data_IF_535381803602
#
_entry.id   IF_535381803602
#
_cell.length_a   1.000
_cell.length_b   1.000
_cell.length_c   1.000
_cell.angle_alpha   90.00
_cell.angle_beta   90.00
_cell.angle_gamma   90.00
#
_symmetry.space_group_name_H-M   'P 1'
#
loop_
_entity.id
_entity.type
_entity.pdbx_description
1 polymer ?
#
# COMPACT_ATOMS: atom_id res chain seq x y z
N UNK A 1 -16.84 40.44 26.75
CA UNK A 1 -16.90 39.31 25.97
C UNK A 1 -15.95 39.79 25.07
N UNK A 2 -14.89 38.87 25.42
CA UNK A 2 -13.73 39.08 24.93
C UNK A 2 -13.17 38.39 23.67
N UNK A 3 -13.54 38.22 22.29
CA UNK A 3 -13.16 37.77 21.20
C UNK A 3 -11.74 37.54 20.81
N UNK A 4 -11.53 35.99 21.36
CA UNK A 4 -9.97 35.45 20.42
C UNK A 4 -10.60 34.92 19.46
N UNK A 5 -9.71 35.56 18.19
CA UNK A 5 -9.90 35.33 16.63
C UNK A 5 -7.99 34.47 16.42
N UNK A 6 -8.15 33.54 16.33
CA UNK A 6 -7.01 32.81 15.40
C UNK A 6 -6.95 33.49 14.52
N UNK A 7 -5.74 33.87 13.91
CA UNK A 7 -5.71 34.55 12.48
C UNK A 7 -4.24 34.57 11.42
N UNK A 8 -4.22 34.01 11.31
CA UNK A 8 -4.07 34.25 9.67
C UNK A 8 -3.22 34.91 9.34
N UNK A 9 -2.84 34.23 8.31
CA UNK A 9 -1.32 34.36 7.41
C UNK A 9 -0.52 35.38 7.45
N UNK A 10 0.66 35.46 7.95
CA UNK A 10 1.62 36.11 7.54
C UNK A 10 1.83 35.96 5.74
N UNK A 11 1.79 37.14 5.51
CA UNK A 11 1.42 37.21 3.79
C UNK A 11 2.22 36.27 2.78
N UNK A 12 3.57 35.87 3.45
CA UNK A 12 4.43 35.49 2.67
C UNK A 12 5.04 33.67 2.97
N UNK A 13 3.57 32.63 3.80
CA UNK A 13 4.21 31.73 3.96
C UNK A 13 3.50 30.75 3.46
N UNK A 14 3.60 29.56 2.81
CA UNK A 14 3.48 28.32 2.26
C UNK A 14 2.91 27.69 2.83
N UNK A 15 1.49 27.79 3.05
CA UNK A 15 0.75 26.79 4.03
C UNK A 15 0.08 25.51 3.56
N UNK A 16 0.76 24.42 3.86
CA UNK A 16 0.33 22.86 3.28
C UNK A 16 -1.01 22.56 4.16
N UNK A 17 -1.54 23.62 5.28
CA UNK A 17 -2.69 23.00 5.78
C UNK A 17 -3.93 23.28 5.36
N UNK A 18 -3.89 23.45 4.15
CA UNK A 18 -5.10 23.90 3.04
C UNK A 18 -6.32 22.46 3.22
N UNK A 19 -6.96 22.60 3.46
CA UNK A 19 -8.59 22.47 2.88
C UNK A 19 -9.28 22.89 2.62
N UNK A 20 -9.52 22.20 1.09
CA UNK A 20 -10.46 22.97 -0.49
C UNK A 20 -9.84 23.86 -0.93
N UNK A 21 -7.88 24.64 -0.44
CA UNK A 21 -7.58 25.66 -1.17
C UNK A 21 -7.67 26.69 0.12
N UNK A 22 -8.05 26.31 1.45
CA UNK A 22 -8.76 27.19 2.33
C UNK A 22 -7.62 27.01 3.66
N UNK A 23 -7.01 28.02 4.47
CA UNK A 23 -6.62 27.68 5.43
C UNK A 23 -6.78 26.98 6.59
N UNK A 24 -6.71 26.39 7.10
CA UNK A 24 -7.13 25.36 8.42
C UNK A 24 -7.52 26.41 10.01
N UNK A 25 -8.64 27.17 9.87
CA UNK A 25 -8.59 28.29 10.51
C UNK A 25 -9.54 27.78 11.82
N UNK A 26 -9.59 28.01 13.52
CA UNK A 26 -10.40 27.97 14.74
C UNK A 26 -10.22 29.36 15.58
N UNK A 27 -11.68 29.51 15.91
CA UNK A 27 -11.48 30.06 17.02
C UNK A 27 -11.93 30.00 18.42
N UNK A 28 -11.51 30.15 19.31
CA UNK A 28 -12.59 30.43 20.34
C UNK A 28 -12.78 31.21 21.54
N UNK A 29 -13.81 31.98 22.24
CA UNK A 29 -14.48 33.10 22.80
C UNK A 29 -14.48 32.29 24.02
N UNK A 30 -13.39 33.37 25.19
CA UNK A 30 -13.58 33.23 26.53
C UNK A 30 -13.75 34.42 27.60
N UNK A 31 -14.35 34.14 28.67
CA UNK A 31 -13.79 35.24 29.35
C UNK A 31 -12.92 34.86 30.21
N UNK A 32 -11.92 35.14 30.75
CA UNK A 32 -10.94 34.89 32.04
C UNK A 32 -11.41 35.52 33.39
N UNK A 33 -11.69 33.95 33.97
CA UNK A 33 -11.75 34.29 35.74
C UNK A 33 -10.71 34.68 36.48
N UNK A 34 -9.55 34.21 36.06
CA UNK A 34 -8.22 34.55 36.53
C UNK A 34 -6.88 35.16 35.58
N UNK A 35 -6.16 35.65 36.39
CA UNK A 35 -4.91 36.74 35.50
C UNK A 35 -4.27 35.88 34.72
N UNK A 36 -4.20 34.33 35.56
CA UNK A 36 -3.19 33.01 34.29
C UNK A 36 -4.28 31.93 34.47
N UNK A 37 -4.52 31.34 33.58
CA UNK A 37 -5.46 30.60 32.84
C UNK A 37 -4.94 29.97 31.29
N UNK A 38 -5.89 28.80 31.36
CA UNK A 38 -5.43 28.33 29.44
C UNK A 38 -6.86 27.92 29.36
N UNK A 39 -6.87 28.10 27.87
CA UNK A 39 -7.95 27.76 26.92
C UNK A 39 -7.83 27.03 25.40
N UNK A 40 -8.43 26.03 25.27
CA UNK A 40 -8.13 25.10 24.01
C UNK A 40 -8.87 26.05 22.98
N UNK A 41 -7.75 25.80 22.14
CA UNK A 41 -8.43 25.50 20.38
C UNK A 41 -9.02 24.53 19.84
N UNK A 42 -9.41 24.16 18.85
CA UNK A 42 -9.44 22.90 18.33
C UNK A 42 -9.82 22.94 17.07
N UNK A 43 -9.40 22.56 16.46
CA UNK A 43 -9.03 22.72 14.57
C UNK A 43 -9.28 21.15 14.16
N UNK A 44 -10.02 21.40 13.12
CA UNK A 44 -10.67 19.86 12.37
C UNK A 44 -10.49 20.13 11.37
N UNK A 45 -9.98 19.42 10.42
CA UNK A 45 -9.65 18.87 9.14
C UNK A 45 -10.32 17.97 8.46
N UNK A 46 -10.16 17.46 7.19
CA UNK A 46 -9.98 16.34 6.77
C UNK A 46 -9.18 15.49 6.55
N UNK A 47 -7.87 14.64 7.15
CA UNK A 47 -6.97 14.23 7.17
C UNK A 47 -6.91 13.35 5.67
N UNK A 48 -7.82 12.68 5.19
CA UNK A 48 -8.17 12.47 3.69
C UNK A 48 -6.87 13.05 2.49
N UNK A 49 -7.24 14.24 2.57
CA UNK A 49 -6.89 15.16 1.89
C UNK A 49 -5.34 15.28 1.85
N UNK A 50 -4.67 15.09 3.23
CA UNK A 50 -2.87 14.66 3.46
C UNK A 50 -2.66 13.25 2.72
N UNK A 51 -1.56 13.74 1.49
CA UNK A 51 -1.18 12.39 0.63
C UNK A 51 -0.13 12.17 1.50
N UNK A 52 0.53 12.82 1.92
CA UNK A 52 2.12 12.37 2.57
C UNK A 52 2.09 12.82 4.05
N UNK A 53 3.34 12.13 4.78
CA UNK A 53 3.57 12.10 6.55
C UNK A 53 3.91 14.26 6.48
N UNK A 54 2.72 14.87 7.23
CA UNK A 54 3.23 16.07 7.52
C UNK A 54 3.78 16.59 8.46
N UNK A 55 3.80 17.37 9.23
CA UNK A 55 4.07 18.23 10.24
C UNK A 55 3.75 19.99 10.20
N UNK A 56 2.49 19.92 11.38
CA UNK A 56 1.53 21.05 11.64
C UNK A 56 2.06 21.44 12.20
N UNK A 57 2.38 22.79 12.15
CA UNK A 57 2.81 23.84 13.75
C UNK A 57 1.62 24.60 13.53
N UNK A 58 0.81 24.55 15.01
CA UNK A 58 -0.30 25.51 15.03
C UNK A 58 0.08 26.99 15.63
N UNK A 59 -0.09 28.50 15.28
CA UNK A 59 -0.24 29.81 15.42
C UNK A 59 -1.23 30.39 16.26
N UNK A 60 -1.05 31.00 17.04
CA UNK A 60 -2.34 31.68 17.87
C UNK A 60 -2.52 33.05 17.99
N UNK A 61 -3.14 34.13 17.78
CA UNK A 61 -3.50 35.19 18.77
C UNK A 61 -4.47 35.30 19.20
N UNK A 62 -3.87 36.53 20.66
CA UNK A 62 -4.65 36.73 21.46
C UNK A 62 -5.22 38.04 20.64
N UNK A 63 -6.57 38.28 21.11
CA UNK A 63 -7.50 39.57 20.37
C UNK A 63 -8.46 39.67 21.62
N UNK A 64 -8.57 40.96 22.24
CA UNK A 64 -9.28 42.09 22.93
C UNK A 64 -10.31 43.15 22.24
N UNK A 65 -11.27 42.92 22.02
CA UNK A 65 -11.96 43.90 21.51
C UNK A 65 -11.31 44.53 19.95
N UNK A 66 -10.96 43.34 18.93
CA UNK A 66 -10.49 43.33 17.49
C UNK A 66 -9.10 43.70 17.91
N UNK A 67 -8.68 44.29 18.98
CA UNK A 67 -7.40 44.13 19.03
C UNK A 67 -6.55 43.49 19.25
N UNK A 68 -5.12 43.24 18.56
CA UNK A 68 -4.02 42.25 18.93
C UNK A 68 -3.57 42.62 20.12
N UNK A 69 -3.30 41.18 21.48
CA UNK A 69 -2.77 41.48 22.21
C UNK A 69 -1.22 40.72 22.51
N UNK A 70 -1.67 39.62 21.73
CA UNK A 70 -0.27 38.62 21.58
C UNK A 70 -0.30 37.29 20.71
N UNK A 71 1.05 36.88 20.20
CA UNK A 71 1.34 36.41 18.93
C UNK A 71 2.00 35.33 19.43
N UNK A 72 1.65 33.62 19.51
CA UNK A 72 2.51 32.82 19.64
C UNK A 72 2.37 32.12 17.81
N UNK A 73 3.58 32.65 16.82
CA UNK A 73 4.12 31.95 15.71
C UNK A 73 5.55 31.36 15.83
N UNK A 74 5.78 31.03 15.92
CA UNK A 74 7.56 30.18 16.00
C UNK A 74 6.96 29.07 15.19
N UNK A 75 7.87 29.14 14.02
CA UNK A 75 7.52 27.78 13.11
C UNK A 75 8.21 26.50 13.58
N UNK A 76 9.47 27.07 14.31
CA UNK A 76 10.38 25.63 14.87
C UNK A 76 10.00 25.28 16.35
N UNK A 77 8.61 25.80 16.82
CA UNK A 77 8.45 25.52 18.12
C UNK A 77 7.66 23.74 18.13
N UNK A 78 8.24 22.80 19.06
CA UNK A 78 7.85 21.86 18.97
C UNK A 78 6.77 21.43 19.80
N UNK A 79 6.37 22.05 20.99
CA UNK A 79 5.72 21.95 21.35
C UNK A 79 3.71 22.57 20.60
N UNK A 80 4.27 23.10 19.66
CA UNK A 80 3.08 23.60 18.62
C UNK A 80 3.15 22.38 17.36
N UNK A 81 3.78 21.72 17.23
CA UNK A 81 4.24 20.88 16.29
C UNK A 81 3.18 19.74 16.61
N UNK A 82 2.34 19.14 15.27
CA UNK A 82 1.54 18.19 15.41
C UNK A 82 1.80 17.49 14.22
N UNK A 83 2.65 15.69 14.43
CA UNK A 83 2.90 15.21 13.29
C UNK A 83 1.73 14.09 12.76
N UNK A 84 1.07 14.65 11.49
CA UNK A 84 0.49 13.63 10.41
C UNK A 84 0.96 13.05 9.53
N UNK A 85 0.42 11.49 10.32
CA UNK A 85 0.66 10.40 9.39
C UNK A 85 -0.11 9.72 8.71
N UNK A 86 0.25 9.63 7.11
CA UNK A 86 -0.70 8.71 6.04
C UNK A 86 -0.67 7.18 6.20
N UNK A 87 -1.82 6.51 6.20
CA UNK A 87 -2.57 5.43 5.94
C UNK A 87 -1.46 4.59 5.03
N UNK A 88 -0.34 3.59 5.20
CA UNK A 88 0.68 2.69 4.68
C UNK A 88 -0.49 1.25 3.94
N UNK A 89 0.25 1.12 3.57
CA UNK A 89 -0.15 -0.40 2.99
C UNK A 89 1.20 -1.40 2.54
N UNK A 90 1.44 -2.59 3.08
CA UNK A 90 2.56 -3.69 2.34
C UNK A 90 2.26 -4.70 2.06
N UNK A 91 2.22 -5.61 1.25
CA UNK A 91 1.30 -6.65 0.27
C UNK A 91 2.08 -7.85 0.23
N UNK A 92 1.96 -9.10 0.66
CA UNK A 92 2.39 -10.38 0.24
C UNK A 92 1.43 -11.50 -0.33
N UNK A 93 1.75 -11.49 -1.57
CA UNK A 93 0.96 -12.67 -2.18
C UNK A 93 1.33 -13.93 -2.22
N UNK A 94 0.41 -15.42 -2.21
CA UNK A 94 0.95 -16.21 -2.21
C UNK A 94 -0.25 -17.02 -2.83
N UNK A 95 -0.10 -18.19 -3.78
CA UNK A 95 -1.06 -19.55 -3.75
C UNK A 95 -1.00 -21.08 -3.32
N UNK A 96 -1.71 -21.34 -2.63
CA UNK A 96 -1.73 -22.27 -1.36
C UNK A 96 -0.09 -22.27 -0.86
N UNK A 97 0.44 -21.20 -0.06
CA UNK A 97 1.08 -20.45 0.86
C UNK A 97 2.35 -20.27 0.00
N UNK A 98 2.25 -20.65 -0.92
CA UNK A 98 3.57 -20.81 -1.94
C UNK A 98 3.69 -19.54 -3.08
N UNK A 99 5.02 -19.39 -4.15
CA UNK A 99 4.91 -18.48 -4.60
C UNK A 99 4.26 -18.89 -6.16
N UNK A 100 4.24 -20.37 -6.48
CA UNK A 100 4.05 -20.72 -7.78
C UNK A 100 2.81 -22.03 -7.76
N UNK A 101 2.21 -22.27 -7.73
CA UNK A 101 1.20 -23.34 -8.40
C UNK A 101 1.13 -24.00 -9.79
N UNK A 102 0.38 -25.34 -9.76
CA UNK A 102 0.01 -25.94 -10.99
C UNK A 102 -1.52 -25.20 -11.11
N UNK A 103 -1.73 -24.47 -12.25
CA UNK A 103 -3.30 -23.48 -12.77
C UNK A 103 -4.53 -24.91 -12.76
N UNK A 104 -4.32 -25.71 -11.52
CA UNK A 104 -5.54 -26.76 -12.26
C UNK A 104 -6.49 -26.58 -11.16
N UNK A 105 -8.09 -26.70 -11.78
CA UNK A 105 -9.12 -26.34 -11.39
C UNK A 105 -8.99 -25.01 -10.75
N UNK A 106 -10.11 -24.70 -9.70
CA UNK A 106 -10.04 -23.85 -8.67
C UNK A 106 -9.04 -22.88 -8.04
N UNK A 107 -7.98 -21.70 -8.87
CA UNK A 107 -7.19 -20.97 -8.12
C UNK A 107 -7.87 -20.18 -7.27
N UNK A 108 -7.07 -20.37 -6.24
CA UNK A 108 -7.10 -19.02 -5.11
C UNK A 108 -5.74 -18.13 -4.68
N UNK A 109 -5.50 -17.14 -5.17
CA UNK A 109 -4.45 -16.36 -4.72
C UNK A 109 -4.87 -15.51 -2.72
N UNK A 110 -3.59 -15.51 -1.86
CA UNK A 110 -4.36 -14.89 -1.47
C UNK A 110 -3.37 -13.89 -0.60
N UNK A 111 -3.87 -12.60 -0.23
CA UNK A 111 -2.71 -11.65 -0.74
C UNK A 111 -2.89 -11.24 0.78
N UNK A 112 -1.67 -11.01 1.74
CA UNK A 112 -1.41 -10.77 2.93
C UNK A 112 -1.11 -9.31 2.74
N UNK A 113 -2.69 -8.34 3.14
CA UNK A 113 -1.76 -6.71 3.29
C UNK A 113 -1.66 -6.39 4.50
N UNK A 114 -0.67 -5.65 5.23
CA UNK A 114 -0.72 -4.83 6.33
C UNK A 114 -1.04 -3.72 6.01
N UNK A 115 -0.92 -3.42 7.32
CA UNK A 115 -1.40 -1.84 6.97
C UNK A 115 -0.76 -1.04 8.50
N UNK A 116 -1.10 0.62 8.21
CA UNK A 116 -0.36 1.24 9.06
C UNK A 116 -1.10 2.56 9.24
N UNK A 117 -1.01 3.56 10.14
CA UNK A 117 -1.10 4.27 10.69
C UNK A 117 -2.62 4.57 10.63
N UNK A 118 -3.94 3.78 10.48
CA UNK A 118 -5.48 3.68 10.56
C UNK A 118 -5.61 4.63 11.97
N UNK A 119 -6.62 5.01 11.42
CA UNK A 119 -7.62 5.90 12.68
C UNK A 119 -8.69 4.51 13.52
N UNK A 120 -8.29 4.23 14.58
CA UNK A 120 -9.22 3.19 15.23
C UNK A 120 -10.47 3.21 15.15
N UNK A 121 -11.85 2.05 14.82
CA UNK A 121 -12.71 2.15 14.81
C UNK A 121 -13.68 3.31 13.65
N UNK A 122 -12.85 3.04 12.50
CA UNK A 122 -12.99 3.44 11.18
C UNK A 122 -13.06 1.94 10.13
N UNK A 123 -14.06 2.16 9.14
CA UNK A 123 -14.04 1.25 8.49
C UNK A 123 -13.50 1.78 7.26
N UNK A 124 -12.65 0.68 6.72
CA UNK A 124 -11.61 0.92 5.26
C UNK A 124 -11.85 -0.64 4.33
N UNK A 125 -12.08 -0.17 2.98
CA UNK A 125 -11.96 -1.18 1.91
C UNK A 125 -10.76 -1.49 1.41
N UNK A 126 -10.15 -2.21 1.27
CA UNK A 126 -9.02 -2.83 0.52
C UNK A 126 -9.59 -3.40 -0.36
N UNK A 127 -9.07 -2.72 -1.89
CA UNK A 127 -9.38 -3.31 -3.23
C UNK A 127 -8.21 -3.83 -4.12
N UNK A 128 -8.56 -4.90 -4.53
CA UNK A 128 -7.17 -6.25 -4.83
C UNK A 128 -7.20 -6.03 -6.78
N UNK A 129 -6.91 -6.04 -7.62
CA UNK A 129 -6.57 -6.66 -8.48
C UNK A 129 -5.46 -7.72 -9.18
N UNK A 130 -5.45 -8.69 -10.05
CA UNK A 130 -4.73 -9.30 -10.34
C UNK A 130 -4.27 -8.68 -11.78
N UNK A 131 -2.64 -8.53 -12.12
CA UNK A 131 -2.23 -8.06 -12.92
C UNK A 131 -1.47 -8.90 -14.02
N UNK A 132 -1.41 -9.27 -15.19
CA UNK A 132 -0.37 -9.97 -16.08
C UNK A 132 0.75 -9.21 -15.81
N UNK A 133 1.87 -9.90 -15.07
CA UNK A 133 3.39 -8.80 -15.23
C UNK A 133 4.06 -8.99 -16.97
N UNK A 134 3.84 -9.89 -17.65
CA UNK A 134 3.80 -9.56 -18.96
C UNK A 134 3.57 -8.40 -19.86
N UNK A 135 2.71 -8.00 -19.46
CA UNK A 135 1.75 -6.95 -20.39
C UNK A 135 1.29 -5.90 -19.41
N UNK A 136 1.74 -5.78 -18.37
CA UNK A 136 0.82 -4.90 -17.18
C UNK A 136 -0.18 -4.03 -17.28
N UNK A 137 -1.17 -5.27 -17.88
CA UNK A 137 -2.96 -5.38 -18.04
C UNK A 137 -3.18 -6.26 -17.00
N UNK A 138 -4.67 -5.49 -16.81
CA UNK A 138 -5.54 -6.55 -15.63
C UNK A 138 -5.52 -7.81 -16.33
N UNK A 139 -5.39 -9.01 -15.66
CA UNK A 139 -5.08 -10.29 -15.82
C UNK A 139 -6.68 -11.01 -16.19
N UNK A 140 -7.04 -11.74 -17.45
CA UNK A 140 -8.41 -11.46 -17.62
C UNK A 140 -8.55 -13.07 -17.57
N UNK A 141 -9.87 -13.48 -16.78
CA UNK A 141 -10.55 -15.03 -17.03
C UNK A 141 -12.05 -14.62 -17.49
N UNK A 142 -12.25 -15.59 -18.79
CA UNK A 142 -13.28 -15.25 -19.73
C UNK A 142 -13.75 -14.07 -20.09
N UNK A 143 -12.53 -12.63 -20.49
CA UNK A 143 -12.35 -11.62 -20.32
C UNK A 143 -13.07 -10.75 -19.72
N UNK A 144 -13.03 -10.88 -18.33
CA UNK A 144 -13.44 -10.26 -17.18
C UNK A 144 -12.24 -10.03 -16.53
N UNK A 145 -12.06 -8.91 -15.62
CA UNK A 145 -10.78 -8.42 -14.93
C UNK A 145 -10.67 -9.81 -13.43
N UNK A 146 -9.90 -9.98 -13.12
CA UNK A 146 -9.98 -10.97 -11.17
C UNK A 146 -9.71 -9.39 -10.28
N UNK A 147 -10.67 -9.29 -9.66
CA UNK A 147 -10.61 -8.27 -8.66
C UNK A 147 -11.12 -9.20 -7.71
N UNK A 148 -10.76 -8.34 -6.06
CA UNK A 148 -11.55 -8.55 -4.81
C UNK A 148 -11.83 -7.42 -4.04
N UNK A 149 -12.12 -7.71 -2.61
CA UNK A 149 -12.45 -6.70 -2.34
C UNK A 149 -12.55 -6.86 -0.99
N UNK A 150 -11.92 -6.55 0.76
CA UNK A 150 -12.26 -6.61 1.74
C UNK A 150 -12.66 -5.11 2.23
N UNK A 151 -13.63 -5.50 3.26
CA UNK A 151 -14.21 -4.40 4.14
C UNK A 151 -14.05 -4.74 5.90
N UNK A 152 -13.33 -4.27 6.68
CA UNK A 152 -13.23 -4.01 7.61
C UNK A 152 -13.14 -2.84 8.60
N UNK A 153 -12.99 -2.80 9.98
CA UNK A 153 -13.08 -2.04 11.25
C UNK A 153 -11.94 -2.17 11.85
N UNK A 154 -10.94 -0.80 11.64
CA UNK A 154 -9.41 -1.14 12.11
C UNK A 154 -10.01 -1.36 13.70
N UNK A 155 -9.10 -1.91 14.33
CA UNK A 155 -9.11 -2.14 15.49
C UNK A 155 -8.46 -1.64 16.29
N UNK A 156 -6.95 -1.51 15.60
CA UNK A 156 -5.85 -0.96 15.96
C UNK A 156 -4.99 0.13 14.64
N UNK A 157 -4.22 0.47 15.00
CA UNK A 157 -3.92 1.86 13.80
C UNK A 157 -2.65 0.94 12.88
N UNK A 158 -2.14 -0.46 13.32
CA UNK A 158 -1.78 -1.23 12.79
C UNK A 158 -2.20 -3.11 12.60
N UNK A 159 -1.90 -3.48 11.54
CA UNK A 159 -2.44 -5.19 11.72
C UNK A 159 -2.30 -5.37 10.01
N UNK A 160 -3.21 -6.93 9.82
CA UNK A 160 -2.89 -7.19 8.52
C UNK A 160 -4.46 -7.70 8.57
N UNK A 161 -4.85 -8.18 7.33
CA UNK A 161 -6.14 -8.55 6.38
C UNK A 161 -5.65 -9.26 5.00
N UNK A 162 -6.59 -10.37 4.74
CA UNK A 162 -6.35 -11.16 3.79
C UNK A 162 -7.73 -11.07 2.82
N UNK A 163 -6.88 -10.77 1.38
CA UNK A 163 -7.75 -10.63 0.58
C UNK A 163 -7.55 -12.01 -0.80
N UNK A 164 -8.38 -12.26 -1.01
CA UNK A 164 -8.66 -13.66 -1.80
C UNK A 164 -9.18 -13.56 -3.06
N UNK A 165 -8.46 -13.88 -3.95
CA UNK A 165 -8.53 -13.88 -5.14
C UNK A 165 -9.13 -15.53 -6.21
N UNK A 166 -10.59 -15.76 -6.25
CA UNK A 166 -10.60 -17.00 -7.04
C UNK A 166 -11.07 -16.91 -7.51
N UNK A 167 -10.52 -17.96 -9.24
CA UNK A 167 -10.62 -18.01 -10.75
C UNK A 167 -10.64 -19.38 -11.14
N UNK A 168 -11.07 -20.08 -12.19
CA UNK A 168 -10.65 -21.02 -12.89
C UNK A 168 -9.35 -20.86 -13.67
N UNK A 169 -8.44 -21.65 -12.77
CA UNK A 169 -7.02 -21.91 -13.45
C UNK A 169 -7.05 -22.29 -15.00
N UNK A 170 -7.94 -23.03 -15.84
CA UNK A 170 -8.04 -23.36 -16.79
C UNK A 170 -7.93 -22.19 -17.78
N UNK A 171 -8.63 -20.91 -17.39
CA UNK A 171 -7.81 -19.29 -18.34
C UNK A 171 -6.18 -19.75 -18.50
N UNK A 172 -5.40 -20.30 -17.47
CA UNK A 172 -3.74 -20.11 -17.66
C UNK A 172 -3.66 -21.09 -18.60
N UNK A 173 -3.22 -20.66 -20.14
CA UNK A 173 -2.82 -21.79 -20.92
C UNK A 173 -1.07 -21.93 -21.27
N UNK A 174 -0.89 -20.96 -20.48
CA UNK A 174 1.13 -20.88 -20.67
C UNK A 174 1.06 -20.34 -19.03
N UNK A 175 2.57 -21.00 -18.81
CA UNK A 175 3.61 -19.77 -17.44
C UNK A 175 2.86 -18.59 -17.31
N UNK A 176 2.26 -18.01 -16.79
CA UNK A 176 2.11 -16.75 -16.18
C UNK A 176 2.58 -16.02 -15.04
N UNK A 177 3.05 -14.87 -14.96
CA UNK A 177 3.41 -14.47 -13.95
C UNK A 177 2.30 -13.48 -13.58
N UNK A 178 1.70 -13.70 -12.42
CA UNK A 178 0.45 -13.05 -12.12
C UNK A 178 0.96 -11.73 -10.77
N UNK A 179 0.75 -10.49 -10.89
CA UNK A 179 1.17 -9.37 -9.73
C UNK A 179 0.00 -8.96 -8.74
N UNK A 180 -0.37 -8.77 -7.80
CA UNK A 180 -1.45 -8.24 -7.08
C UNK A 180 -0.84 -6.75 -6.90
N UNK A 181 -2.11 -6.16 -6.84
CA UNK A 181 -2.51 -4.39 -6.88
C UNK A 181 -3.49 -4.41 -5.68
N UNK A 182 -3.42 -3.82 -4.91
CA UNK A 182 -3.95 -3.49 -3.62
C UNK A 182 -3.99 -1.61 -3.52
N UNK A 183 -5.57 -1.51 -3.43
CA UNK A 183 -5.86 -0.01 -2.93
C UNK A 183 -6.27 0.10 -1.70
N UNK A 184 -5.97 0.79 -0.67
CA UNK A 184 -6.83 0.92 0.90
C UNK A 184 -7.69 2.54 0.71
N UNK A 185 -9.16 2.31 0.60
CA UNK A 185 -10.38 3.13 0.78
C UNK A 185 -10.60 3.47 2.36
N UNK A 186 -11.17 4.97 2.42
CA UNK A 186 -11.98 5.10 3.21
C UNK A 186 -13.02 6.08 2.93
N UNK A 187 -14.16 5.95 3.23
CA UNK A 187 -15.80 6.89 2.55
C UNK A 187 -15.31 7.14 1.40
N UNK A 188 -14.41 6.05 0.39
CA UNK A 188 -14.59 5.97 -1.39
C UNK A 188 -12.98 7.32 -1.42
N UNK A 189 -12.86 7.61 -0.97
CA UNK A 189 -11.34 7.97 -1.05
C UNK A 189 -9.96 7.08 -0.76
N UNK A 190 -9.52 7.24 -1.85
CA UNK A 190 -8.26 6.52 -1.83
C UNK A 190 -7.65 6.93 -0.77
N UNK A 191 -6.58 6.37 0.12
CA UNK A 191 -5.36 6.69 0.88
C UNK A 191 -4.46 5.86 0.90
N UNK A 192 -4.01 5.12 -0.05
CA UNK A 192 -3.17 4.61 0.15
C UNK A 192 -2.99 3.41 -1.13
N UNK A 193 -2.06 2.69 -1.80
CA UNK A 193 -1.82 1.90 -3.06
C UNK A 193 -0.88 0.99 -3.17
N UNK A 194 -0.29 -0.20 -3.35
CA UNK A 194 0.55 -0.95 -3.53
C UNK A 194 0.40 -1.74 -5.08
N UNK A 195 1.05 -1.13 -5.90
CA UNK A 195 0.60 -0.78 -7.49
C UNK A 195 1.86 -0.95 -8.20
N UNK A 196 3.37 -1.85 -7.73
CA UNK A 196 4.66 -1.99 -8.08
C UNK A 196 4.33 -3.59 -9.28
N UNK A 197 4.69 -3.24 -9.94
CA UNK A 197 4.64 -4.45 -11.25
C UNK A 197 6.12 -5.34 -10.94
N UNK A 198 6.93 -5.07 -10.53
CA UNK A 198 8.07 -5.41 -10.40
C UNK A 198 8.33 -6.06 -9.15
N UNK A 199 7.27 -5.42 -7.89
CA UNK A 199 7.36 -6.49 -6.91
C UNK A 199 7.44 -7.92 -6.57
N UNK A 200 8.52 -8.44 -6.64
CA UNK A 200 8.28 -9.91 -6.17
C UNK A 200 7.55 -10.53 -5.03
N UNK A 201 7.56 -9.59 -3.91
CA UNK A 201 6.51 -10.18 -3.05
C UNK A 201 5.19 -10.13 -3.52
N UNK A 202 4.70 -9.83 -4.35
CA UNK A 202 3.59 -9.50 -4.95
C UNK A 202 3.30 -10.79 -6.12
N UNK A 203 4.15 -10.63 -6.42
CA UNK A 203 4.63 -11.58 -7.55
C UNK A 203 4.15 -13.10 -7.02
N UNK A 204 3.30 -13.92 -8.20
CA UNK A 204 3.01 -15.14 -7.76
C UNK A 204 2.93 -15.91 -9.45
N UNK A 205 3.84 -17.21 -9.74
CA UNK A 205 3.74 -17.86 -10.69
C UNK A 205 2.89 -18.77 -10.90
N UNK A 206 1.99 -18.92 -11.45
CA UNK A 206 0.87 -20.15 -12.27
C UNK A 206 1.73 -20.95 -13.42
N UNK A 207 1.54 -22.33 -13.51
CA UNK A 207 1.74 -23.01 -14.71
C UNK A 207 0.46 -23.51 -15.02
N UNK A 208 0.44 -24.04 -16.76
CA UNK A 208 -0.59 -24.94 -17.09
C UNK A 208 -0.27 -26.30 -16.58
N UNK A 209 -1.38 -27.32 -16.58
CA UNK A 209 -1.17 -28.55 -15.92
C UNK A 209 -0.43 -29.26 -17.55
N UNK A 210 0.48 -30.00 -16.64
CA UNK A 210 0.79 -30.86 -18.00
C UNK A 210 -0.07 -31.56 -18.97
N UNK A 211 0.45 -31.39 -20.60
CA UNK A 211 -0.43 -32.07 -21.34
C UNK A 211 -0.63 -33.81 -20.58
N UNK A 212 -1.77 -34.43 -20.68
CA UNK A 212 -2.07 -35.35 -20.49
C UNK A 212 -0.75 -36.39 -21.18
N UNK A 213 0.20 -37.15 -20.69
CA UNK A 213 1.32 -38.37 -21.30
C UNK A 213 0.35 -38.97 -22.13
N UNK A 214 0.46 -39.33 -23.06
CA UNK A 214 0.01 -40.17 -24.16
C UNK A 214 0.12 -41.82 -23.53
N UNK A 215 -1.04 -42.37 -22.79
CA UNK A 215 -0.16 -43.66 -22.87
C UNK A 215 -0.13 -44.61 -24.14
N UNK A 216 0.97 -44.36 -24.01
CA UNK A 216 1.81 -45.30 -25.30
C UNK A 216 2.20 -46.51 -24.33
N UNK A 217 1.55 -47.66 -24.35
CA UNK A 217 2.03 -49.12 -23.82
C UNK A 217 3.30 -49.72 -23.88
N UNK A 218 4.65 -48.56 -24.09
CA UNK A 218 6.06 -48.67 -23.66
C UNK A 218 6.68 -47.67 -22.34
N UNK A 219 6.77 -48.58 -21.53
CA UNK A 219 7.07 -48.15 -20.07
C UNK A 219 8.62 -47.95 -20.12
N UNK A 220 9.23 -48.39 -21.33
CA UNK A 220 11.32 -48.33 -20.72
C UNK A 220 11.29 -47.49 -21.48
N UNK A 221 11.06 -46.09 -21.96
CA UNK A 221 11.79 -44.77 -22.50
C UNK A 221 11.54 -43.75 -21.87
N UNK A 222 10.71 -43.80 -21.10
CA UNK A 222 9.84 -42.08 -20.55
C UNK A 222 10.64 -41.70 -19.29
N UNK A 223 11.32 -43.05 -18.11
CA UNK A 223 12.54 -42.30 -17.28
C UNK A 223 13.46 -41.53 -17.99
N UNK A 224 14.05 -42.41 -19.34
CA UNK A 224 15.46 -41.61 -19.68
C UNK A 224 15.46 -40.59 -20.19
N UNK A 225 14.41 -40.51 -20.46
CA UNK A 225 13.87 -38.62 -21.57
C UNK A 225 13.83 -37.76 -20.45
N UNK A 226 13.23 -37.88 -18.68
CA UNK A 226 12.95 -37.23 -17.78
C UNK A 226 14.04 -36.53 -17.62
N UNK A 227 14.89 -38.04 -17.10
CA UNK A 227 16.25 -37.72 -16.61
C UNK A 227 17.31 -37.44 -17.74
N UNK A 228 17.30 -36.87 -18.96
CA UNK A 228 17.76 -36.46 -19.89
C UNK A 228 17.55 -34.95 -19.86
N UNK A 229 16.31 -34.59 -19.38
CA UNK A 229 15.70 -32.94 -19.46
C UNK A 229 15.94 -32.39 -18.26
N UNK A 230 16.27 -33.29 -16.79
CA UNK A 230 16.73 -32.64 -15.74
C UNK A 230 18.56 -32.47 -15.43
N UNK A 231 18.94 -33.42 -16.33
CA UNK A 231 20.07 -33.16 -16.39
C UNK A 231 20.78 -32.08 -17.60
N UNK A 232 19.89 -31.14 -18.23
CA UNK A 232 20.05 -30.34 -19.07
C UNK A 232 19.97 -29.13 -18.44
N UNK A 233 18.40 -29.07 -17.91
CA UNK A 233 18.38 -28.05 -16.75
C UNK A 233 19.57 -27.65 -15.92
N UNK A 234 20.00 -29.00 -15.11
CA UNK A 234 21.43 -28.75 -14.17
C UNK A 234 22.28 -28.07 -14.86
N UNK A 235 22.72 -28.73 -16.44
CA UNK A 235 23.73 -28.22 -16.86
C UNK A 235 23.60 -27.03 -17.32
N UNK A 236 22.67 -26.11 -17.47
CA UNK A 236 22.25 -24.72 -17.97
C UNK A 236 22.79 -23.83 -16.62
N UNK A 237 22.51 -24.27 -15.37
CA UNK A 237 22.82 -23.50 -14.03
C UNK A 237 24.09 -23.70 -13.79
N UNK A 238 24.60 -24.83 -14.05
CA UNK A 238 26.05 -24.61 -13.51
C UNK A 238 26.63 -24.07 -14.85
N UNK A 239 26.38 -24.06 -16.00
CA UNK A 239 27.26 -23.21 -16.68
C UNK A 239 27.06 -21.65 -16.56
N UNK A 240 25.69 -21.14 -15.88
CA UNK A 240 25.92 -19.71 -15.68
C UNK A 240 26.51 -19.51 -14.08
N UNK A 241 26.33 -20.57 -13.13
CA UNK A 241 27.26 -20.29 -11.91
C UNK A 241 28.46 -19.67 -12.41
N UNK A 242 28.88 -20.79 -12.83
CA UNK A 242 30.31 -20.83 -13.46
C UNK A 242 30.94 -19.79 -14.72
N UNK A 243 29.74 -19.11 -15.39
CA UNK A 243 30.11 -17.68 -15.75
C UNK A 243 29.99 -16.69 -14.42
N UNK A 244 29.46 -16.58 -13.88
CA UNK A 244 29.38 -15.28 -12.93
C UNK A 244 30.71 -15.76 -12.57
N UNK A 245 31.07 -16.99 -11.46
CA UNK A 245 32.22 -16.67 -10.94
C UNK A 245 33.46 -16.46 -11.55
N UNK A 246 33.66 -16.87 -13.14
CA UNK A 246 34.70 -16.34 -13.80
C UNK A 246 35.33 -14.48 -13.92
N UNK A 247 33.31 -14.31 -13.66
CA UNK A 247 33.23 -12.62 -14.10
C UNK A 247 34.25 -11.99 -12.90
N UNK A 248 33.48 -12.50 -12.04
CA UNK A 248 34.55 -11.82 -10.34
C UNK A 248 35.94 -12.50 -10.44
N UNK A 249 36.06 -13.01 -10.30
CA UNK A 249 37.64 -13.40 -10.57
C UNK A 249 38.48 -12.76 -11.89
N UNK A 250 37.79 -11.91 -12.73
CA UNK A 250 38.74 -10.93 -13.52
C UNK A 250 38.47 -9.46 -13.21
N UNK A 251 37.62 -9.16 -12.79
CA UNK A 251 37.04 -7.85 -12.27
C UNK A 251 37.92 -7.80 -10.32
N UNK A 252 38.70 -8.71 -10.03
CA UNK A 252 39.67 -8.39 -8.73
C UNK A 252 41.57 -8.91 -9.06
N UNK A 253 41.48 -8.49 -9.99
CA UNK A 253 43.20 -8.39 -11.12
C UNK A 253 42.81 -6.94 -11.05
#
# INVERSE_FOLDING_TARGET
MENLKNVAPVEDFNWDAYENGEAVTAETVFTPETPNGTVTVSFTFDSRLIKENTSLVVFETLYKDGKELAVHADIEDEDQTVKVTVPEIGTKATVNGEKSAAAKGDITIEDTVSYKNLTVGKEYTVKGILMDKATGKPFLVNGKEVTSEVTFTAEKKGGEITVRFTFDGSAVTKQTDIVVFEMLYRDGVELAAHADIEDGGQTVTLTPPAPPVPQTGDNSTLGFWIGLGAVALGGIIAVVIIRVKSRKDKDDE
#
